data_IF_061401412698
#
_entry.id   IF_061401412698
#
_cell.length_a   1.000
_cell.length_b   1.000
_cell.length_c   1.000
_cell.angle_alpha   90.00
_cell.angle_beta   90.00
_cell.angle_gamma   90.00
#
_symmetry.space_group_name_H-M   'P 1'
#
loop_
_entity.id
_entity.type
_entity.pdbx_description
1 polymer ?
#
# COMPACT_ATOMS: atom_id res chain seq x y z
N UNK A 1 -0.88 14.40 6.03
CA UNK A 1 -1.60 12.60 5.95
C UNK A 1 -2.63 12.62 5.29
N UNK A 2 -2.48 11.64 4.43
CA UNK A 2 -3.76 12.15 3.25
C UNK A 2 -4.88 10.73 3.67
N UNK A 3 -6.18 11.01 3.75
CA UNK A 3 -6.89 9.90 4.53
C UNK A 3 -7.28 8.75 3.99
N UNK A 4 -6.59 7.49 4.28
CA UNK A 4 -6.61 6.25 3.67
C UNK A 4 -7.66 5.90 4.06
N UNK A 5 -8.99 5.45 3.55
CA UNK A 5 -10.32 4.83 3.66
C UNK A 5 -10.40 3.51 3.14
N UNK A 6 -11.91 2.81 3.18
CA UNK A 6 -12.27 1.29 3.01
C UNK A 6 -12.28 1.70 1.26
N UNK A 7 -12.13 2.84 0.29
CA UNK A 7 -12.29 2.66 -0.67
C UNK A 7 -11.03 3.18 -1.13
N UNK A 8 -9.77 3.20 -0.77
CA UNK A 8 -8.45 3.45 -1.10
C UNK A 8 -8.15 2.08 -1.88
N UNK A 9 -7.45 2.55 -3.08
CA UNK A 9 -7.14 1.63 -4.09
C UNK A 9 -5.51 1.86 -4.27
N UNK A 10 -4.91 0.68 -4.35
CA UNK A 10 -3.64 1.08 -4.58
C UNK A 10 -3.42 0.34 -6.39
N UNK A 11 -2.38 1.54 -6.90
CA UNK A 11 -2.57 1.41 -8.60
C UNK A 11 -0.65 1.07 -9.09
N UNK A 12 -0.78 -0.11 -9.41
CA UNK A 12 0.80 -0.41 -10.04
C UNK A 12 0.68 -0.41 -11.27
N UNK A 13 1.92 -0.60 -11.99
CA UNK A 13 1.59 -1.35 -13.56
C UNK A 13 1.84 -2.96 -13.50
N UNK A 14 1.61 -3.47 -14.43
CA UNK A 14 1.61 -4.96 -14.58
C UNK A 14 3.06 -5.82 -14.35
N UNK A 15 4.54 -5.23 -15.13
CA UNK A 15 5.31 -5.70 -15.02
C UNK A 15 5.81 -5.98 -13.58
N UNK A 16 5.39 -4.79 -12.32
CA UNK A 16 5.64 -4.87 -10.90
C UNK A 16 5.06 -6.10 -10.44
N UNK A 17 4.00 -6.53 -11.27
CA UNK A 17 3.06 -7.28 -10.31
C UNK A 17 4.23 -9.12 -10.15
N UNK A 18 5.24 -9.50 -10.77
CA UNK A 18 5.96 -10.49 -10.30
C UNK A 18 6.77 -10.10 -8.85
N UNK A 19 7.31 -9.11 -9.07
CA UNK A 19 8.25 -8.44 -7.69
C UNK A 19 6.76 -8.30 -6.58
N UNK A 20 6.15 -7.98 -6.75
CA UNK A 20 5.12 -7.32 -5.75
C UNK A 20 4.07 -9.18 -4.92
N UNK A 21 4.39 -9.96 -6.59
CA UNK A 21 4.02 -11.55 -5.51
C UNK A 21 5.14 -12.02 -5.05
N UNK A 22 6.31 -11.61 -5.14
CA UNK A 22 7.52 -12.63 -4.30
C UNK A 22 7.81 -12.08 -3.32
N UNK A 23 7.35 -10.79 -2.88
CA UNK A 23 7.44 -10.34 -1.18
C UNK A 23 6.52 -11.02 -0.30
N UNK A 24 7.04 -11.14 1.09
CA UNK A 24 6.66 -11.60 2.03
C UNK A 24 5.17 -10.81 2.47
N UNK A 25 4.52 -11.40 2.84
CA UNK A 25 2.63 -11.23 3.18
C UNK A 25 3.16 -9.03 4.09
N UNK A 26 3.91 -9.65 4.98
CA UNK A 26 4.35 -8.51 6.48
C UNK A 26 4.89 -6.78 5.18
N UNK A 27 6.08 -7.38 4.41
CA UNK A 27 6.80 -6.60 3.59
C UNK A 27 6.03 -5.87 2.23
N UNK A 28 4.65 -6.47 1.70
CA UNK A 28 3.42 -6.10 0.99
C UNK A 28 2.91 -5.29 1.53
N UNK A 29 2.42 -5.52 2.98
CA UNK A 29 1.82 -4.73 3.55
C UNK A 29 1.99 -3.29 3.93
N UNK A 30 3.73 -3.28 4.42
CA UNK A 30 4.29 -2.24 4.96
C UNK A 30 4.39 -1.13 3.95
N UNK A 31 4.55 -2.00 2.42
CA UNK A 31 4.58 -1.23 0.88
C UNK A 31 3.60 -0.64 0.77
N UNK A 32 2.51 -1.33 0.42
CA UNK A 32 0.86 -0.68 0.29
C UNK A 32 0.51 0.31 1.15
N UNK A 33 0.93 0.56 2.34
CA UNK A 33 0.59 1.15 3.20
C UNK A 33 0.99 2.91 2.74
N UNK A 34 2.86 2.75 2.54
CA UNK A 34 3.56 3.79 1.96
C UNK A 34 3.39 4.29 0.25
N UNK A 35 2.33 3.53 -0.41
CA UNK A 35 2.01 3.85 -1.76
C UNK A 35 0.33 4.40 -1.72
N UNK A 36 0.18 3.99 -0.83
CA UNK A 36 -1.26 4.76 -0.16
C UNK A 36 -1.39 6.47 0.30
N UNK A 37 0.08 6.73 0.53
CA UNK A 37 0.41 8.31 0.72
C UNK A 37 0.61 9.05 -0.36
N UNK A 38 1.11 8.13 -1.63
CA UNK A 38 1.31 8.60 -2.98
C UNK A 38 0.21 9.28 -3.38
N UNK A 39 0.55 10.68 -4.79
CA UNK A 39 -0.15 10.75 -5.60
C UNK A 39 0.29 10.26 -6.72
N UNK A 40 -0.66 9.33 -6.67
CA UNK A 40 0.01 8.94 -8.59
C UNK A 40 -0.04 9.77 -9.64
N UNK A 41 -0.46 11.05 -9.72
CA UNK A 41 -0.61 12.20 -10.64
C UNK A 41 1.02 13.64 -10.52
N UNK A 42 1.27 12.78 -9.76
CA UNK A 42 2.43 13.69 -9.08
C UNK A 42 4.01 12.77 -9.05
N UNK A 43 4.91 13.46 -9.41
CA UNK A 43 6.19 12.97 -9.41
C UNK A 43 6.94 13.00 -8.18
N UNK A 44 7.15 11.58 -7.36
CA UNK A 44 7.85 11.27 -6.18
C UNK A 44 9.20 12.08 -6.36
N UNK A 45 9.29 12.41 -5.14
CA UNK A 45 10.78 13.64 -4.90
C UNK A 45 11.52 12.39 -4.03
N UNK A 46 12.71 12.26 -3.95
CA UNK A 46 13.30 11.54 -2.77
C UNK A 46 12.99 11.17 -1.05
N UNK A 47 11.39 11.64 -0.79
CA UNK A 47 10.75 12.20 -0.01
C UNK A 47 10.87 10.93 1.24
N UNK A 48 10.83 11.12 2.46
CA UNK A 48 10.87 9.66 3.33
C UNK A 48 8.97 9.24 3.63
N UNK A 49 9.08 8.75 3.11
CA UNK A 49 7.65 7.88 3.41
C UNK A 49 6.94 7.34 4.93
N UNK A 50 6.64 8.16 5.99
CA UNK A 50 7.13 7.23 7.15
C UNK A 50 5.75 6.30 7.15
N UNK A 51 5.76 5.04 8.13
CA UNK A 51 4.49 4.41 8.23
C UNK A 51 4.10 4.05 9.73
N UNK A 52 2.95 4.51 10.12
CA UNK A 52 2.74 4.41 11.71
C UNK A 52 2.26 2.89 11.82
N UNK A 53 2.66 2.09 12.92
CA UNK A 53 2.29 0.57 13.02
C UNK A 53 0.52 0.78 14.07
N UNK A 54 0.24 2.19 14.55
CA UNK A 54 -1.10 2.27 14.82
C UNK A 54 -2.13 2.27 14.08
N UNK A 55 -1.72 3.23 12.65
CA UNK A 55 -2.67 3.38 11.38
C UNK A 55 -2.71 1.85 10.91
N UNK A 56 -1.67 0.86 10.57
CA UNK A 56 -1.48 -0.01 10.07
C UNK A 56 -2.23 -1.21 10.89
N UNK A 57 -2.58 -1.08 11.77
CA UNK A 57 -3.53 -1.68 12.54
C UNK A 57 -5.31 -1.61 12.17
N UNK A 58 -5.27 -0.87 12.10
CA UNK A 58 -6.60 -0.36 11.73
C UNK A 58 -7.07 -0.84 10.73
N UNK A 59 -5.63 -0.62 9.62
CA UNK A 59 -5.90 -0.71 8.17
C UNK A 59 -6.01 -1.98 7.47
N UNK A 60 -5.01 -2.70 8.28
CA UNK A 60 -5.06 -4.33 8.13
C UNK A 60 -6.38 -5.08 7.99
N UNK A 61 -7.38 -4.43 8.58
CA UNK A 61 -8.49 -5.65 8.77
C UNK A 61 -9.17 -5.25 7.40
N UNK A 62 -8.97 -4.70 6.68
CA UNK A 62 -9.45 -4.46 5.37
C UNK A 62 -8.23 -4.71 4.49
N UNK A 63 -7.57 -4.66 4.08
CA UNK A 63 -6.52 -5.25 3.17
C UNK A 63 -6.30 -6.65 2.89
N UNK A 64 -6.34 -7.26 4.48
CA UNK A 64 -7.13 -8.93 4.48
C UNK A 64 -7.97 -9.11 3.13
N UNK A 65 -9.68 -7.95 3.31
CA UNK A 65 -10.26 -8.76 2.18
C UNK A 65 -10.31 -8.42 0.64
N UNK A 66 -8.94 -7.36 0.43
CA UNK A 66 -8.73 -7.20 -1.00
C UNK A 66 -8.11 -7.78 -2.00
N UNK A 67 -7.02 -8.44 -0.72
CA UNK A 67 -6.07 -9.36 -1.52
C UNK A 67 -5.98 -11.00 -0.73
N UNK A 68 -7.46 -11.23 -0.55
CA UNK A 68 -7.68 -12.58 -0.83
C UNK A 68 -9.37 -12.86 -1.47
N UNK A 69 -9.35 -12.35 -2.77
CA UNK A 69 -9.45 -13.40 -3.81
C UNK A 69 -8.98 -13.89 -4.90
N UNK A 70 -9.19 -14.84 -5.03
CA UNK A 70 -8.52 -16.23 -5.90
C UNK A 70 -8.48 -15.55 -7.54
#
# INVERSE_FOLDING_TARGET
>A
MKTVTGLTKVRHRNEVGVTLASLSLSAKRVLFLALCQIDTKEMLNDDILEVDADFFLRQLLWINMLHMRP
#
